data_IF_971465617122
#
_entry.id   IF_971465617122
#
_cell.length_a   1.000
_cell.length_b   1.000
_cell.length_c   1.000
_cell.angle_alpha   90.00
_cell.angle_beta   90.00
_cell.angle_gamma   90.00
#
_symmetry.space_group_name_H-M   'P 1'
#
loop_
_entity.id
_entity.type
_entity.pdbx_description
1 polymer ?
#
# COMPACT_ATOMS: atom_id res chain seq x y z
N UNK A 1 21.13 12.81 -16.48
CA UNK A 1 22.22 12.03 -15.21
C UNK A 1 22.17 10.61 -15.79
N UNK A 2 23.23 9.98 -15.76
CA UNK A 2 23.13 8.32 -16.01
C UNK A 2 21.85 7.93 -15.45
N UNK A 3 21.37 6.49 -16.10
CA UNK A 3 20.27 6.29 -15.34
C UNK A 3 20.42 5.52 -13.90
N UNK A 4 19.62 5.06 -13.42
CA UNK A 4 19.62 4.64 -12.67
C UNK A 4 19.75 2.99 -12.17
N UNK A 5 20.64 2.44 -12.19
CA UNK A 5 20.78 0.90 -11.94
C UNK A 5 19.73 0.27 -11.40
N UNK A 6 18.88 -0.71 -11.73
CA UNK A 6 18.00 -1.45 -10.91
C UNK A 6 18.50 -2.72 -11.21
N UNK A 7 18.18 -3.31 -9.47
CA UNK A 7 18.09 -4.51 -9.22
C UNK A 7 16.59 -5.28 -8.84
N UNK A 8 15.68 -5.61 -9.39
CA UNK A 8 14.53 -6.19 -8.85
C UNK A 8 14.55 -7.88 -8.49
N UNK A 9 14.30 -7.80 -7.23
CA UNK A 9 13.60 -9.29 -6.49
C UNK A 9 12.47 -9.46 -6.77
N UNK A 10 12.02 -10.60 -7.12
CA UNK A 10 10.84 -11.00 -7.13
C UNK A 10 9.81 -10.75 -8.59
N UNK A 11 10.58 -10.85 -9.43
CA UNK A 11 10.18 -10.18 -11.40
C UNK A 11 9.52 -12.08 -11.63
N UNK A 12 8.37 -12.28 -12.07
CA UNK A 12 8.04 -13.26 -12.65
C UNK A 12 6.47 -13.09 -13.28
N UNK A 13 6.48 -13.86 -14.17
CA UNK A 13 5.22 -13.40 -15.13
C UNK A 13 4.03 -13.25 -14.47
N UNK A 14 3.80 -13.79 -12.98
CA UNK A 14 2.04 -13.29 -12.62
C UNK A 14 2.32 -12.63 -11.47
N UNK A 15 3.84 -11.97 -11.11
CA UNK A 15 3.91 -11.38 -9.82
C UNK A 15 3.63 -9.38 -10.01
N UNK A 16 3.46 -9.13 -8.71
CA UNK A 16 3.25 -8.06 -8.78
C UNK A 16 3.86 -6.51 -9.54
N UNK A 17 5.31 -7.27 -9.50
CA UNK A 17 6.53 -6.32 -10.41
C UNK A 17 6.35 -6.79 -11.51
N UNK A 18 5.47 -7.65 -11.86
CA UNK A 18 5.62 -7.29 -13.76
C UNK A 18 4.46 -6.35 -13.92
N UNK A 19 3.22 -6.43 -13.14
CA UNK A 19 2.22 -5.34 -13.39
C UNK A 19 2.32 -3.91 -13.47
N UNK A 20 3.22 -3.94 -12.51
CA UNK A 20 2.96 -2.58 -11.35
C UNK A 20 4.59 -1.38 -11.92
N UNK A 21 5.42 -2.72 -11.80
CA UNK A 21 6.62 -1.78 -11.61
C UNK A 21 7.39 -2.21 -13.04
N UNK A 22 7.57 -3.58 -13.65
CA UNK A 22 7.98 -3.33 -14.86
C UNK A 22 7.51 -2.62 -16.32
N UNK A 23 6.61 -2.08 -16.43
CA UNK A 23 5.63 -1.52 -17.63
C UNK A 23 6.41 0.64 -17.32
N UNK A 24 6.37 0.57 -16.14
CA UNK A 24 7.35 2.31 -16.04
C UNK A 24 8.97 2.17 -16.31
N UNK A 25 9.82 1.06 -15.90
CA UNK A 25 11.12 0.85 -15.73
C UNK A 25 11.75 0.47 -17.39
N UNK A 26 10.18 -0.01 -17.82
CA UNK A 26 11.09 -0.53 -19.76
C UNK A 26 11.18 0.68 -20.52
N UNK A 27 10.34 1.52 -20.12
CA UNK A 27 10.19 2.95 -21.12
C UNK A 27 11.27 4.16 -20.15
N UNK A 28 10.92 4.06 -19.20
CA UNK A 28 11.79 5.69 -18.27
C UNK A 28 13.07 5.75 -18.90
N UNK A 29 13.99 6.69 -19.72
CA UNK A 29 14.90 6.76 -19.50
C UNK A 29 16.06 7.04 -18.24
N UNK A 30 15.20 7.38 -17.40
CA UNK A 30 15.86 7.46 -15.80
C UNK A 30 15.97 6.07 -15.04
N UNK A 31 16.10 4.84 -15.45
CA UNK A 31 16.09 3.88 -15.11
C UNK A 31 16.40 2.95 -15.79
N UNK A 32 17.54 1.96 -15.21
CA UNK A 32 18.10 0.86 -16.22
C UNK A 32 17.96 -0.55 -15.11
N UNK A 33 17.55 -1.60 -15.76
CA UNK A 33 17.25 -3.16 -15.36
C UNK A 33 18.37 -3.51 -15.60
N UNK A 34 19.48 -4.08 -14.52
CA UNK A 34 21.01 -4.69 -14.76
C UNK A 34 20.97 -5.97 -14.33
N UNK A 35 19.87 -6.35 -13.17
CA UNK A 35 19.77 -7.50 -12.36
C UNK A 35 18.55 -8.26 -11.74
N UNK A 36 18.40 -8.99 -12.09
CA UNK A 36 17.35 -10.01 -11.34
C UNK A 36 18.03 -10.85 -10.26
N UNK A 37 16.63 -10.90 -8.83
CA UNK A 37 16.77 -11.90 -8.06
C UNK A 37 15.71 -12.79 -8.23
N UNK A 38 16.01 -13.97 -7.70
CA UNK A 38 14.69 -14.46 -7.08
C UNK A 38 15.18 -15.75 -6.64
N UNK A 39 14.09 -16.88 -6.23
CA UNK A 39 14.25 -17.63 -5.39
C UNK A 39 15.49 -18.90 -5.48
N UNK A 40 15.43 -18.88 -7.02
CA UNK A 40 16.54 -19.18 -7.63
C UNK A 40 17.13 -18.44 -9.12
N UNK A 41 18.57 -18.97 -9.36
CA UNK A 41 19.18 -17.97 -10.76
C UNK A 41 18.42 -18.91 -12.23
N UNK A 42 18.18 -19.78 -11.96
CA UNK A 42 16.76 -21.17 -13.11
C UNK A 42 16.12 -19.89 -12.99
N UNK A 43 14.66 -19.79 -11.93
CA UNK A 43 13.66 -18.73 -12.02
C UNK A 43 14.08 -17.29 -12.61
N UNK A 44 15.14 -16.57 -11.70
CA UNK A 44 15.59 -15.37 -12.36
C UNK A 44 16.18 -15.42 -14.19
N UNK A 45 16.68 -16.49 -14.15
CA UNK A 45 16.98 -16.71 -16.19
C UNK A 45 15.59 -16.58 -16.95
N UNK A 46 14.47 -17.53 -16.13
CA UNK A 46 13.06 -17.64 -16.58
C UNK A 46 12.55 -16.34 -16.51
N UNK A 47 12.53 -15.76 -16.04
CA UNK A 47 12.07 -14.16 -15.85
C UNK A 47 12.87 -12.82 -17.25
N UNK A 48 14.32 -13.65 -16.90
CA UNK A 48 14.46 -12.28 -17.98
C UNK A 48 14.49 -13.09 -19.62
N UNK A 49 14.11 -13.85 -19.88
CA UNK A 49 13.77 -14.36 -21.17
C UNK A 49 12.64 -14.61 -21.20
N UNK A 50 11.32 -14.29 -20.51
CA UNK A 50 10.12 -13.88 -20.27
C UNK A 50 9.60 -12.97 -20.67
N UNK A 51 10.74 -11.62 -20.56
CA UNK A 51 10.17 -10.32 -20.57
C UNK A 51 11.54 -9.11 -21.05
N UNK A 52 12.13 -10.71 -22.26
CA UNK A 52 13.08 -10.16 -23.18
C UNK A 52 14.08 -9.37 -22.86
N UNK A 53 14.46 -9.17 -21.08
CA UNK A 53 15.53 -8.03 -21.06
C UNK A 53 16.85 -8.51 -21.16
N UNK A 54 17.80 -7.39 -21.57
CA UNK A 54 19.12 -7.96 -22.04
C UNK A 54 20.00 -8.56 -21.46
N UNK A 55 20.64 -9.40 -22.47
CA UNK A 55 21.20 -10.94 -21.91
C UNK A 55 22.76 -10.33 -20.89
N UNK A 56 23.11 -9.50 -21.06
CA UNK A 56 23.59 -8.49 -19.93
C UNK A 56 23.20 -8.53 -18.19
N UNK A 57 21.89 -8.62 -18.12
CA UNK A 57 20.93 -8.56 -17.17
C UNK A 57 21.41 -9.28 -16.35
N UNK A 58 22.46 -9.47 -15.32
CA UNK A 58 22.60 -10.09 -14.43
C UNK A 58 21.83 -11.07 -13.34
N UNK A 59 21.95 -12.11 -13.19
CA UNK A 59 20.78 -13.34 -12.15
C UNK A 59 21.27 -13.66 -11.21
N UNK A 60 20.78 -13.52 -10.35
CA UNK A 60 21.13 -14.12 -8.83
C UNK A 60 20.12 -14.75 -8.16
N UNK A 61 20.42 -15.07 -6.96
CA UNK A 61 19.53 -16.89 -6.40
C UNK A 61 19.49 -15.84 -4.82
N UNK A 62 20.38 -15.13 -4.28
CA UNK A 62 20.33 -14.76 -3.29
C UNK A 62 20.66 -12.86 -3.09
N UNK A 63 19.78 -12.74 -2.47
CA UNK A 63 19.64 -10.88 -2.41
C UNK A 63 21.23 -10.74 -1.52
N UNK A 64 21.63 -11.23 -1.05
CA UNK A 64 23.25 -10.90 -0.25
C UNK A 64 24.02 -10.76 -1.30
N UNK A 65 23.83 -11.32 -2.22
CA UNK A 65 25.19 -11.47 -3.62
C UNK A 65 24.71 -10.46 -4.07
N UNK A 66 23.07 -10.07 -4.80
CA UNK A 66 22.95 -8.43 -5.54
C UNK A 66 23.15 -7.50 -4.87
N UNK A 67 22.77 -7.68 -3.13
CA UNK A 67 23.55 -6.23 -2.89
C UNK A 67 25.00 -6.43 -2.56
N UNK A 68 25.79 -7.46 -2.88
CA UNK A 68 27.15 -7.03 -3.34
C UNK A 68 27.43 -6.19 -4.98
N UNK A 69 26.72 -6.60 -5.96
CA UNK A 69 27.24 -5.90 -7.38
C UNK A 69 27.16 -4.33 -7.01
N UNK A 70 28.21 -3.57 -7.29
CA UNK A 70 28.51 -2.55 -7.18
C UNK A 70 28.30 -1.88 -8.74
N UNK A 71 27.07 -2.81 -9.71
CA UNK A 71 26.65 -1.98 -10.39
C UNK A 71 25.31 -1.61 -10.69
N UNK A 72 24.69 -1.92 -8.96
CA UNK A 72 23.18 -1.48 -8.68
C UNK A 72 23.23 -0.74 -7.79
N UNK A 73 22.35 0.33 -8.43
CA UNK A 73 22.19 1.57 -7.62
C UNK A 73 20.72 1.00 -6.52
N UNK A 74 19.92 0.81 -7.36
CA UNK A 74 18.84 0.56 -6.28
C UNK A 74 18.05 -0.56 -6.24
N UNK A 75 17.72 -1.39 -5.22
CA UNK A 75 16.79 -2.49 -5.05
C UNK A 75 15.59 -2.27 -5.08
N UNK A 76 14.67 -3.31 -5.75
CA UNK A 76 13.28 -3.14 -5.79
C UNK A 76 12.70 -4.60 -5.12
N UNK A 77 12.27 -4.83 -3.76
CA UNK A 77 11.59 -5.82 -3.62
C UNK A 77 10.10 -6.26 -3.46
N UNK A 78 9.70 -7.05 -4.34
CA UNK A 78 8.24 -7.34 -4.65
C UNK A 78 8.02 -8.59 -4.86
N UNK A 79 8.45 -9.19 -3.31
CA UNK A 79 8.34 -10.70 -3.32
C UNK A 79 7.24 -10.71 -2.02
N UNK A 80 6.56 -12.39 -1.14
CA UNK A 80 5.68 -12.33 -0.40
C UNK A 80 6.56 -11.88 0.77
N UNK A 81 5.37 -10.60 1.85
CA UNK A 81 5.69 -10.21 2.72
C UNK A 81 6.42 -10.36 3.72
N UNK A 82 6.27 -12.14 4.25
CA UNK A 82 7.44 -12.91 5.17
C UNK A 82 9.27 -12.87 4.19
N UNK A 83 8.92 -12.34 3.05
CA UNK A 83 10.44 -12.20 2.20
C UNK A 83 11.43 -11.65 2.40
N UNK A 84 10.16 -10.18 2.67
CA UNK A 84 11.02 -8.82 2.82
C UNK A 84 12.21 -8.53 3.40
N UNK A 85 12.21 -8.62 4.89
CA UNK A 85 12.99 -8.92 5.93
C UNK A 85 14.32 -9.39 5.01
N UNK A 86 14.49 -10.31 4.78
CA UNK A 86 15.50 -11.23 4.48
C UNK A 86 16.31 -10.99 2.69
N UNK A 87 15.15 -10.08 2.25
CA UNK A 87 15.33 -9.66 1.03
C UNK A 87 16.07 -8.20 0.59
N UNK A 88 15.42 -7.41 1.89
CA UNK A 88 16.09 -5.79 1.90
C UNK A 88 17.36 -5.36 2.59
N UNK A 89 17.23 -6.40 3.94
CA UNK A 89 18.10 -6.57 5.09
C UNK A 89 19.75 -6.07 4.35
N UNK A 90 20.32 -7.07 3.73
CA UNK A 90 21.64 -7.09 2.92
C UNK A 90 22.04 -5.70 2.00
N UNK A 91 20.57 -5.33 1.29
CA UNK A 91 20.93 -3.72 0.18
C UNK A 91 20.95 -2.61 0.88
N UNK A 92 20.37 -2.46 2.35
CA UNK A 92 20.07 -1.43 3.48
C UNK A 92 22.02 -1.49 4.38
N UNK A 93 22.11 -2.76 4.38
CA UNK A 93 23.69 -2.89 4.92
C UNK A 93 24.60 -2.48 3.94
N UNK A 94 24.49 -2.51 2.46
CA UNK A 94 25.72 -2.48 1.30
C UNK A 94 25.46 -1.07 1.13
N UNK A 95 24.04 -0.24 1.70
CA UNK A 95 24.10 1.03 1.13
C UNK A 95 23.94 1.38 -0.13
N UNK A 96 22.91 0.63 -0.79
CA UNK A 96 21.84 0.88 -1.54
C UNK A 96 20.68 1.56 -1.44
N UNK A 97 20.10 2.27 -2.22
CA UNK A 97 18.67 2.74 -2.38
C UNK A 97 17.68 1.58 -2.57
N UNK A 98 16.51 1.69 -1.57
CA UNK A 98 15.93 0.47 -1.76
C UNK A 98 14.40 1.08 -1.99
N UNK A 99 13.43 0.03 -2.71
CA UNK A 99 11.91 0.27 -3.09
C UNK A 99 11.11 -1.27 -2.39
N UNK A 100 10.85 -1.09 -1.68
CA UNK A 100 9.94 -1.74 -0.88
C UNK A 100 8.61 -1.70 -1.22
N UNK A 101 7.57 -3.12 -1.69
CA UNK A 101 6.31 -3.00 -1.39
C UNK A 101 5.86 -2.88 -0.08
N UNK A 102 4.55 -2.53 0.15
CA UNK A 102 3.85 -2.49 1.62
C UNK A 102 3.04 -3.95 1.37
N UNK A 103 3.49 -4.64 2.29
CA UNK A 103 4.08 -4.11 3.77
C UNK A 103 5.36 -4.13 3.98
N UNK A 104 5.42 -2.81 4.53
CA UNK A 104 7.40 -2.85 5.15
C UNK A 104 8.03 -4.61 5.13
N UNK A 105 7.20 -4.86 6.18
CA UNK A 105 7.57 -6.60 6.32
C UNK A 105 6.41 -7.20 7.02
N UNK A 106 6.50 -8.58 8.02
CA UNK A 106 5.84 -9.51 8.33
C UNK A 106 4.46 -8.95 9.21
N UNK A 107 5.17 -7.99 10.15
CA UNK A 107 5.36 -7.74 11.65
C UNK A 107 5.86 -6.34 12.30
N UNK A 108 5.57 -6.11 13.32
CA UNK A 108 5.97 -4.29 13.68
C UNK A 108 7.64 -4.72 14.11
N UNK A 109 7.92 -5.91 15.04
CA UNK A 109 9.25 -6.06 15.55
C UNK A 109 10.30 -6.03 13.91
N UNK A 110 9.80 -6.82 12.58
CA UNK A 110 10.63 -6.65 11.83
C UNK A 110 10.48 -5.32 10.99
N UNK A 111 9.76 -4.77 10.64
CA UNK A 111 9.43 -3.14 10.83
C UNK A 111 10.20 -2.57 11.24
N UNK A 112 10.79 -2.67 12.95
CA UNK A 112 11.31 -1.82 13.33
C UNK A 112 12.94 -1.83 13.47
N UNK A 113 13.14 -3.20 13.10
CA UNK A 113 14.84 -3.43 12.77
C UNK A 113 14.96 -3.07 11.80
N UNK A 114 13.95 -2.57 10.66
CA UNK A 114 14.14 -2.61 8.84
C UNK A 114 14.82 -1.29 9.38
N UNK A 115 13.85 -0.20 9.80
CA UNK A 115 13.92 1.50 10.35
C UNK A 115 15.75 1.59 11.09
N UNK A 116 15.76 0.84 12.28
CA UNK A 116 16.99 0.15 12.62
C UNK A 116 18.15 0.15 11.77
N UNK A 117 18.27 -0.67 10.86
CA UNK A 117 18.82 -0.76 10.22
C UNK A 117 19.49 0.40 9.19
N UNK A 118 18.11 0.99 8.40
CA UNK A 118 17.88 1.99 7.44
C UNK A 118 18.76 3.13 8.60
N UNK A 119 18.96 3.62 9.68
CA UNK A 119 19.11 4.64 10.07
C UNK A 119 20.46 4.54 10.61
N UNK A 120 21.40 3.42 10.94
CA UNK A 120 22.45 2.77 11.56
C UNK A 120 23.25 3.27 10.11
N UNK A 121 22.78 2.76 8.85
CA UNK A 121 23.92 2.51 7.68
C UNK A 121 23.33 3.96 6.95
N UNK A 122 22.74 4.96 7.12
CA UNK A 122 22.51 6.51 6.48
C UNK A 122 23.84 7.04 6.57
N UNK A 123 24.56 6.90 5.64
CA UNK A 123 25.31 7.99 5.49
C UNK A 123 24.75 9.36 5.13
N UNK A 124 25.18 10.89 5.74
CA UNK A 124 24.40 11.94 5.38
C UNK A 124 24.78 12.14 4.27
N UNK A 125 23.27 13.04 3.45
CA UNK A 125 23.08 12.89 2.33
C UNK A 125 23.76 13.79 2.01
N UNK A 126 24.87 13.64 1.68
CA UNK A 126 25.59 14.27 0.35
C UNK A 126 24.86 14.72 -0.90
N UNK A 127 24.43 15.82 -1.15
CA UNK A 127 23.48 16.55 -2.06
C UNK A 127 23.33 15.86 -3.38
N UNK A 128 23.70 14.84 -3.26
CA UNK A 128 24.33 14.58 -4.87
C UNK A 128 23.83 12.48 -5.02
N UNK A 129 23.74 12.06 -4.07
CA UNK A 129 23.28 10.64 -4.01
C UNK A 129 22.73 10.34 -2.81
N UNK A 130 21.92 10.99 -2.66
CA UNK A 130 20.52 10.09 -1.13
C UNK A 130 20.70 8.52 -1.31
N UNK A 131 21.01 8.09 0.06
CA UNK A 131 20.82 6.62 -0.16
C UNK A 131 18.98 6.62 0.39
N UNK A 132 18.32 6.62 -0.65
CA UNK A 132 16.38 6.39 -0.43
C UNK A 132 16.21 5.31 0.51
N UNK A 133 15.45 4.89 1.37
CA UNK A 133 14.22 4.05 1.60
C UNK A 133 12.97 4.19 1.71
N UNK A 134 12.62 3.63 0.61
CA UNK A 134 10.81 3.99 0.22
C UNK A 134 10.35 2.49 -0.49
N UNK A 135 9.12 2.96 0.77
CA UNK A 135 8.01 1.55 0.45
C UNK A 135 7.10 2.29 -0.12
N UNK A 136 6.29 1.04 -0.87
CA UNK A 136 5.00 1.31 -1.88
C UNK A 136 3.80 1.79 -1.60
N UNK A 137 3.73 3.00 -0.87
CA UNK A 137 2.42 3.25 -0.29
C UNK A 137 1.80 4.00 -1.53
N UNK A 138 2.01 3.52 -2.78
CA UNK A 138 1.53 4.41 -4.22
C UNK A 138 -0.05 5.01 -3.93
N UNK A 139 -0.88 4.21 -3.26
CA UNK A 139 -1.77 5.12 -3.03
C UNK A 139 -2.22 6.56 -2.96
N UNK A 140 -0.75 6.82 -2.43
CA UNK A 140 -0.65 8.66 -1.72
C UNK A 140 -0.30 9.12 -3.38
N UNK A 141 -0.23 8.93 -4.34
CA UNK A 141 0.30 9.19 -5.59
C UNK A 141 -1.72 9.38 -6.32
N UNK A 142 -2.60 8.91 -6.16
CA UNK A 142 -3.43 8.47 -6.85
C UNK A 142 -4.38 9.99 -6.88
N UNK A 143 -4.88 10.58 -8.73
CA UNK A 143 -5.17 11.46 -8.59
C UNK A 143 -6.58 12.15 -7.73
N UNK A 144 -7.09 11.15 -7.36
CA UNK A 144 -8.30 11.90 -6.96
C UNK A 144 -8.14 11.92 -5.48
N UNK A 145 -7.36 11.51 -4.77
CA UNK A 145 -6.36 11.96 -3.46
C UNK A 145 -5.99 13.22 -3.93
N UNK A 146 -5.51 13.63 -4.83
CA UNK A 146 -4.93 15.03 -4.69
C UNK A 146 -6.02 15.83 -4.85
N UNK A 147 -7.13 15.91 -5.87
CA UNK A 147 -8.42 16.23 -5.93
C UNK A 147 -9.14 16.50 -4.76
N UNK A 148 -9.53 15.52 -3.62
CA UNK A 148 -10.19 15.38 -2.78
C UNK A 148 -9.15 16.53 -1.56
N UNK A 149 -7.65 16.51 -1.33
CA UNK A 149 -6.86 17.52 -0.54
C UNK A 149 -7.02 18.99 -1.64
N UNK A 150 -7.44 19.07 -2.75
CA UNK A 150 -7.76 20.11 -3.25
C UNK A 150 -8.74 20.56 -2.58
N UNK A 151 -9.62 20.15 -2.93
CA UNK A 151 -11.25 20.67 -2.79
C UNK A 151 -11.33 20.68 -1.27
N UNK A 152 -10.60 20.40 -0.06
CA UNK A 152 -10.76 20.52 1.24
C UNK A 152 -9.85 21.80 1.56
N UNK A 153 -8.38 22.03 0.65
CA UNK A 153 -7.82 23.30 0.83
C UNK A 153 -8.23 24.46 0.35
N UNK A 154 -9.36 24.23 -0.57
CA UNK A 154 -10.14 25.19 -1.29
C UNK A 154 -11.33 25.51 -0.12
N UNK A 155 -11.78 24.88 0.93
CA UNK A 155 -12.88 25.35 1.78
C UNK A 155 -14.17 24.77 1.19
N UNK A 156 -14.13 24.26 0.25
CA UNK A 156 -15.50 23.29 -0.47
C UNK A 156 -17.03 22.99 0.41
N UNK A 157 -16.18 22.36 1.53
CA UNK A 157 -17.11 21.99 2.67
C UNK A 157 -16.82 22.67 3.71
N UNK A 158 -15.77 23.54 3.93
CA UNK A 158 -15.85 24.31 4.64
C UNK A 158 -14.89 23.25 5.91
N UNK A 159 -14.80 23.30 7.78
CA UNK A 159 -14.44 22.88 8.38
C UNK A 159 -14.74 21.08 8.45
N UNK A 160 -13.83 20.17 8.28
CA UNK A 160 -14.07 18.64 8.78
C UNK A 160 -14.73 18.43 10.09
N UNK A 161 -15.74 17.69 9.75
CA UNK A 161 -16.62 17.54 10.91
C UNK A 161 -16.32 16.33 11.44
N UNK A 162 -16.33 15.32 10.44
CA UNK A 162 -16.39 13.83 10.59
C UNK A 162 -15.94 13.37 9.26
N UNK A 163 -15.74 11.76 9.57
CA UNK A 163 -15.01 10.85 8.07
C UNK A 163 -16.24 9.43 8.27
N UNK A 164 -16.07 8.73 7.47
CA UNK A 164 -16.97 7.81 7.63
C UNK A 164 -16.51 7.09 6.05
N UNK A 165 -16.23 5.63 6.36
CA UNK A 165 -15.33 4.63 5.39
C UNK A 165 -15.81 3.35 5.53
N UNK A 166 -16.69 3.24 3.80
CA UNK A 166 -17.03 1.51 4.11
C UNK A 166 -16.32 0.94 2.79
N UNK A 167 -16.01 0.05 2.94
CA UNK A 167 -15.34 -0.81 2.28
C UNK A 167 -15.63 -2.12 1.83
N UNK A 168 -15.71 -2.63 0.63
CA UNK A 168 -16.09 -4.28 0.57
C UNK A 168 -15.14 -5.09 -0.16
N UNK A 169 -14.27 -5.81 0.11
CA UNK A 169 -12.91 -6.35 -0.42
C UNK A 169 -14.02 -7.75 -1.45
N UNK A 170 -14.55 -6.90 -3.06
CA UNK A 170 -14.53 -8.15 -4.01
C UNK A 170 -13.70 -9.32 -4.31
N UNK A 171 -14.22 -10.15 -4.84
CA UNK A 171 -13.28 -11.19 -4.96
C UNK A 171 -12.23 -10.88 -6.09
N UNK A 172 -11.28 -9.82 -5.70
CA UNK A 172 -10.03 -9.40 -6.59
C UNK A 172 -9.15 -9.67 -5.35
N UNK A 173 -7.92 -9.77 -5.75
CA UNK A 173 -6.42 -10.52 -5.33
C UNK A 173 -6.51 -10.98 -4.14
N UNK A 174 -7.19 -12.12 -3.72
CA UNK A 174 -6.91 -12.97 -3.26
C UNK A 174 -7.61 -13.41 -1.82
N UNK A 175 -6.82 -12.22 -1.07
CA UNK A 175 -7.34 -12.13 0.63
C UNK A 175 -9.24 -11.03 0.35
N UNK A 176 -9.68 -11.94 1.33
CA UNK A 176 -11.00 -11.64 1.88
C UNK A 176 -12.12 -11.88 0.35
N UNK A 177 -11.63 -13.32 0.35
CA UNK A 177 -12.64 -13.83 -1.07
C UNK A 177 -13.33 -15.12 -0.41
N UNK A 178 -14.18 -15.45 -1.19
CA UNK A 178 -14.78 -16.99 -0.71
C UNK A 178 -14.08 -17.93 -1.29
N UNK A 179 -12.97 -17.76 -2.64
CA UNK A 179 -11.71 -18.75 -3.62
C UNK A 179 -10.63 -17.95 -3.60
N UNK A 180 -9.51 -18.60 -3.43
CA UNK A 180 -8.04 -18.72 -3.33
C UNK A 180 -7.55 -18.91 -4.71
N UNK A 181 -6.26 -18.69 -5.21
CA UNK A 181 -5.71 -19.75 -6.02
C UNK A 181 -4.61 -20.26 -5.43
N UNK A 182 -3.90 -21.63 -5.89
CA UNK A 182 -2.89 -22.27 -5.46
C UNK A 182 -1.65 -20.94 -5.00
N UNK A 183 -1.50 -20.42 -5.75
CA UNK A 183 0.01 -19.31 -5.54
C UNK A 183 -0.53 -17.73 -4.57
N UNK A 184 -1.72 -18.16 -4.13
CA UNK A 184 -2.11 -16.52 -3.37
C UNK A 184 -2.09 -17.26 -1.76
N UNK A 185 -3.08 -18.72 -1.95
CA UNK A 185 -3.15 -19.53 -0.93
C UNK A 185 -2.75 -18.85 0.88
N UNK A 186 -1.14 -18.23 0.81
CA UNK A 186 -0.44 -17.61 1.25
C UNK A 186 -0.56 -16.56 2.21
N UNK A 187 -1.97 -15.99 1.87
CA UNK A 187 -2.90 -14.57 2.08
C UNK A 187 -3.83 -15.53 2.91
N UNK A 188 -3.95 -16.80 3.14
CA UNK A 188 -4.91 -16.91 4.64
C UNK A 188 -4.20 -17.56 5.87
N UNK A 189 -2.70 -17.19 5.70
CA UNK A 189 -2.08 -17.21 7.12
C UNK A 189 -1.59 -15.89 7.05
N UNK A 190 -1.79 -15.67 8.59
CA UNK A 190 -1.48 -14.33 9.76
C UNK A 190 -0.11 -14.67 9.86
N UNK A 191 0.84 -15.61 10.08
CA UNK A 191 2.22 -15.45 10.31
C UNK A 191 3.18 -15.04 8.62
N UNK A 192 2.13 -15.09 7.44
CA UNK A 192 3.22 -14.22 6.33
C UNK A 192 2.82 -12.94 6.57
N UNK A 193 2.21 -12.15 7.19
CA UNK A 193 2.07 -10.90 7.62
C UNK A 193 1.16 -10.17 6.30
N UNK A 194 1.07 -10.71 4.81
CA UNK A 194 0.36 -9.79 4.16
C UNK A 194 -1.15 -10.88 4.55
N UNK A 195 -2.31 -9.73 4.49
CA UNK A 195 -3.63 -10.22 4.55
C UNK A 195 -4.20 -8.78 4.63
N UNK A 196 -5.69 -8.95 4.57
CA UNK A 196 -6.67 -7.69 4.51
C UNK A 196 -6.78 -6.63 5.54
N UNK A 197 -5.93 -6.85 6.96
CA UNK A 197 -5.73 -6.16 7.75
C UNK A 197 -4.77 -5.09 7.27
N UNK A 198 -3.66 -6.00 7.23
CA UNK A 198 -2.15 -5.62 6.66
C UNK A 198 -2.22 -4.74 4.76
N UNK A 199 -2.72 -5.17 4.15
CA UNK A 199 -2.92 -4.73 2.53
C UNK A 199 -3.60 -3.28 2.50
N UNK A 200 -5.16 -4.55 2.75
CA UNK A 200 -6.27 -3.78 2.26
C UNK A 200 -6.91 -2.04 2.91
N UNK A 201 -6.41 -2.95 4.35
CA UNK A 201 -6.84 -1.63 5.21
C UNK A 201 -5.41 -0.78 5.46
N UNK A 202 -4.55 -1.57 5.09
CA UNK A 202 -3.23 -0.76 5.68
C UNK A 202 -3.25 0.88 4.48
N UNK A 203 -3.49 0.37 2.90
CA UNK A 203 -3.60 1.12 1.45
C UNK A 203 -4.86 2.16 1.98
N UNK A 204 -5.82 1.53 2.59
CA UNK A 204 -7.19 3.05 2.16
C UNK A 204 -6.87 3.48 3.39
N UNK A 205 -6.36 2.80 4.72
CA UNK A 205 -6.37 4.14 5.86
C UNK A 205 -5.47 4.66 5.84
N UNK A 206 -4.48 4.54 5.02
CA UNK A 206 -3.11 5.37 4.34
C UNK A 206 -3.94 6.60 3.38
N UNK A 207 -4.34 6.42 2.64
CA UNK A 207 -5.09 7.31 1.83
C UNK A 207 -6.05 8.33 2.90
N UNK A 208 -6.80 7.30 4.01
CA UNK A 208 -7.62 8.50 4.42
C UNK A 208 -6.76 9.49 5.41
N UNK A 209 -5.59 8.68 6.06
CA UNK A 209 -4.73 9.18 6.95
C UNK A 209 -3.55 10.44 6.59
N UNK A 210 -3.74 10.57 5.22
CA UNK A 210 -2.77 11.41 4.37
C UNK A 210 -3.19 13.12 5.19
N UNK A 211 -1.92 12.69 6.05
CA UNK A 211 -2.30 13.71 6.79
C UNK A 211 -2.79 15.09 6.73
N UNK A 212 -2.71 15.73 5.81
CA UNK A 212 -3.09 17.09 5.07
C UNK A 212 -4.29 16.92 5.05
N UNK A 213 -5.27 16.35 4.70
CA UNK A 213 -6.77 16.06 4.54
C UNK A 213 -7.14 16.44 5.70
N UNK A 214 -6.90 16.49 7.02
CA UNK A 214 -7.61 17.33 8.59
C UNK A 214 -6.82 17.97 8.91
N UNK A 215 -5.65 18.33 8.87
CA UNK A 215 -4.97 19.35 9.41
C UNK A 215 -4.99 20.97 9.16
N UNK A 216 -5.47 21.09 7.65
CA UNK A 216 -5.82 22.32 7.15
C UNK A 216 -6.71 23.62 8.14
N UNK A 217 -7.42 22.95 8.78
CA UNK A 217 -8.05 23.65 9.50
C UNK A 217 -7.94 23.81 11.07
N UNK A 218 -6.77 23.07 12.01
CA UNK A 218 -6.53 23.35 13.06
C UNK A 218 -6.03 24.71 13.36
N UNK A 219 -6.71 25.15 14.09
CA UNK A 219 -5.89 26.61 14.63
C UNK A 219 -4.06 26.33 15.33
N UNK A 220 -3.17 27.03 15.14
CA UNK A 220 -2.08 27.48 15.79
C UNK A 220 -1.61 26.92 16.52
N UNK A 221 -1.93 25.28 16.63
CA UNK A 221 -0.49 24.43 17.74
C UNK A 221 -0.29 23.92 17.28
N UNK A 222 1.38 24.12 17.43
CA UNK A 222 2.58 23.79 17.50
C UNK A 222 3.05 23.40 15.75
N UNK A 223 3.58 24.39 15.78
CA UNK A 223 4.99 24.35 13.88
C UNK A 223 6.06 23.20 14.19
N UNK A 224 5.65 22.39 15.62
CA UNK A 224 6.94 21.10 15.27
C UNK A 224 6.79 19.82 15.64
N UNK A 225 5.82 19.22 14.53
CA UNK A 225 5.02 17.94 14.75
C UNK A 225 4.89 17.22 13.17
N UNK A 226 6.12 17.16 12.32
CA UNK A 226 6.07 16.23 11.37
C UNK A 226 5.87 15.32 11.44
N UNK A 227 5.36 14.63 12.66
CA UNK A 227 5.95 13.13 13.22
C UNK A 227 4.10 13.13 13.24
N UNK A 228 3.12 13.07 12.95
CA UNK A 228 1.71 13.31 12.97
C UNK A 228 0.77 12.14 11.99
N UNK A 229 1.62 10.89 11.48
CA UNK A 229 0.87 10.49 10.40
C UNK A 229 0.03 9.81 10.88
N UNK A 230 -1.15 9.09 10.91
CA UNK A 230 -1.76 7.88 11.35
C UNK A 230 -2.30 8.06 13.05
N UNK A 231 -1.90 9.75 13.90
CA UNK A 231 -2.35 9.73 15.07
C UNK A 231 -3.71 9.94 15.74
N UNK A 232 -3.93 9.25 16.36
CA UNK A 232 -5.17 8.96 16.78
C UNK A 232 -5.25 10.20 18.33
N UNK A 233 -6.25 11.03 19.26
CA UNK A 233 -5.99 11.44 20.26
C UNK A 233 -6.20 10.42 21.56
N UNK A 234 -6.57 8.92 21.34
CA UNK A 234 -6.42 8.04 21.86
C UNK A 234 -6.39 6.80 21.10
N UNK A 235 -5.84 5.75 21.76
CA UNK A 235 -6.10 4.59 20.78
C UNK A 235 -7.39 4.32 20.54
N UNK A 236 -7.76 4.26 19.06
CA UNK A 236 -9.14 3.83 18.25
C UNK A 236 -9.62 2.48 19.01
N UNK A 237 -10.94 2.40 19.03
CA UNK A 237 -11.73 0.99 19.05
C UNK A 237 -12.06 0.53 17.83
N UNK A 238 -11.16 -0.99 18.12
CA UNK A 238 -11.10 -1.79 16.53
C UNK A 238 -12.01 -3.30 16.70
N UNK A 239 -12.70 -4.00 16.17
CA UNK A 239 -13.12 -5.27 16.11
C UNK A 239 -12.63 -5.66 14.71
N UNK A 240 -11.52 -7.10 15.44
CA UNK A 240 -10.71 -7.70 13.95
C UNK A 240 -11.50 -9.20 14.24
N UNK A 241 -12.50 -9.73 13.02
CA UNK A 241 -13.34 -10.96 13.15
C UNK A 241 -12.63 -11.69 12.00
N UNK A 242 -12.71 -13.21 12.04
CA UNK A 242 -12.67 -14.06 11.28
C UNK A 242 -13.75 -14.83 11.16
N UNK A 243 -14.71 -14.94 10.50
CA UNK A 243 -16.41 -15.52 10.59
C UNK A 243 -16.17 -16.66 9.57
N UNK A 244 -15.26 -16.57 8.59
CA UNK A 244 -15.16 -17.35 7.77
C UNK A 244 -13.76 -18.14 7.71
N UNK A 245 -13.70 -19.08 8.49
CA UNK A 245 -12.48 -19.84 8.67
C UNK A 245 -11.85 -20.73 7.18
N UNK A 246 -12.63 -20.65 6.70
CA UNK A 246 -12.29 -21.48 5.52
C UNK A 246 -12.64 -21.00 4.08
N UNK A 247 -11.96 -21.26 2.88
CA UNK A 247 -12.17 -20.96 1.58
C UNK A 247 -12.33 -21.81 0.53
N UNK A 248 -12.31 -21.82 -0.19
CA UNK A 248 -11.94 -22.70 -2.18
C UNK A 248 -10.96 -22.42 -2.08
N UNK A 249 -9.87 -23.25 -2.26
CA UNK A 249 -8.55 -23.26 -3.13
C UNK A 249 -8.88 -24.22 -4.75
N UNK A 250 -8.37 -23.01 -5.04
CA UNK A 250 -8.46 -23.70 -7.05
C UNK A 250 -7.40 -23.57 -7.77
N UNK A 251 -7.17 -24.64 -8.49
CA UNK A 251 -6.31 -24.36 -9.63
C UNK A 251 -6.11 -23.12 -10.60
N UNK A 252 -4.53 -22.54 -10.37
CA UNK A 252 -5.13 -21.04 -11.43
C UNK A 252 -4.57 -21.22 -12.31
N UNK A 253 -4.41 -22.68 -12.97
CA UNK A 253 -4.23 -22.67 -14.48
C UNK A 253 -5.57 -23.60 -14.92
N UNK A 254 -5.99 -23.87 -14.25
CA UNK A 254 -7.74 -24.97 -14.55
C UNK A 254 -8.90 -24.95 -14.18
N UNK A 255 -8.52 -23.85 -12.84
CA UNK A 255 -9.87 -23.32 -11.67
C UNK A 255 -10.37 -24.62 -11.56
N UNK A 256 -9.71 -25.65 -11.39
CA UNK A 256 -10.33 -27.21 -10.92
C UNK A 256 -10.23 -26.76 -9.12
N UNK A 257 -11.10 -27.59 -8.65
CA UNK A 257 -11.36 -27.23 -7.11
C UNK A 257 -10.02 -28.14 -6.62
N UNK A 258 -9.70 -27.39 -5.77
CA UNK A 258 -8.29 -28.12 -5.14
C UNK A 258 -8.64 -28.69 -3.43
N UNK A 259 -9.77 -27.69 -3.45
CA UNK A 259 -10.23 -27.63 -1.85
C UNK A 259 -11.21 -27.19 -1.91
N UNK A 260 -12.23 -27.66 -1.30
CA UNK A 260 -13.44 -26.58 -0.70
C UNK A 260 -13.52 -25.66 0.55
N UNK A 261 -12.52 -26.46 1.26
CA UNK A 261 -12.62 -25.86 2.97
C UNK A 261 -10.74 -25.48 3.50
N UNK A 262 -10.59 -24.80 1.98
CA UNK A 262 -9.26 -24.69 3.19
C UNK A 262 -8.98 -23.83 4.10
N UNK A 263 -8.37 -24.01 4.79
CA UNK A 263 -8.47 -23.32 6.55
C UNK A 263 -7.79 -21.65 6.20
N UNK A 264 -8.14 -20.84 7.08
CA UNK A 264 -7.66 -19.76 6.95
C UNK A 264 -8.11 -18.99 8.46
N UNK A 265 -7.23 -18.14 8.86
CA UNK A 265 -6.98 -17.87 9.91
C UNK A 265 -6.74 -16.13 10.31
N UNK A 266 -6.47 -15.32 8.87
CA UNK A 266 -6.91 -14.31 8.58
C UNK A 266 -8.52 -13.67 8.76
N UNK A 267 -8.20 -11.97 8.78
CA UNK A 267 -9.39 -11.73 9.64
C UNK A 267 -10.55 -11.48 7.90
N UNK A 268 -11.92 -11.60 8.33
CA UNK A 268 -12.83 -11.39 7.12
C UNK A 268 -13.95 -9.85 7.17
N UNK A 269 -13.90 -9.06 8.61
CA UNK A 269 -14.28 -7.94 9.07
C UNK A 269 -13.47 -7.21 9.26
N UNK A 270 -13.31 -5.77 9.10
CA UNK A 270 -12.50 -4.62 10.35
C UNK A 270 -13.41 -3.32 10.39
N UNK A 271 -13.58 -3.05 11.60
CA UNK A 271 -14.10 -2.20 12.55
C UNK A 271 -13.19 -1.02 13.12
N UNK A 272 -13.59 0.16 12.66
CA UNK A 272 -12.40 1.17 13.55
C UNK A 272 -12.95 1.93 13.88
N UNK A 273 -13.02 3.04 14.88
CA UNK A 273 -13.81 3.75 15.61
C UNK A 273 -12.96 4.62 16.42
N UNK A 274 -12.58 5.93 16.11
CA UNK A 274 -11.42 6.83 16.72
C UNK A 274 -12.13 8.15 16.48
N UNK A 275 -10.99 9.41 17.47
CA UNK A 275 -10.83 10.84 17.08
C UNK A 275 -9.08 10.84 16.40
N UNK A 276 -9.05 11.10 15.72
CA UNK A 276 -8.05 11.82 15.01
C UNK A 276 -7.45 12.81 15.90
N UNK A 277 -5.80 12.79 15.43
CA UNK A 277 -4.95 14.28 16.26
C UNK A 277 -5.50 15.20 15.75
N UNK A 278 -6.20 15.44 15.04
CA UNK A 278 -6.99 16.59 14.33
C UNK A 278 -8.35 16.92 15.08
N UNK A 279 -9.14 15.97 15.80
CA UNK A 279 -10.02 16.56 16.34
C UNK A 279 -11.62 15.94 15.48
N UNK A 280 -10.68 15.45 14.52
CA UNK A 280 -12.28 14.85 13.02
C UNK A 280 -12.57 13.05 13.50
N UNK A 281 -13.31 12.56 14.32
CA UNK A 281 -14.21 11.21 14.72
C UNK A 281 -14.55 10.73 13.10
N UNK A 282 -13.58 9.54 13.01
CA UNK A 282 -13.27 8.96 11.89
C UNK A 282 -14.52 7.06 12.46
N UNK A 283 -15.01 7.21 11.52
CA UNK A 283 -15.80 5.25 11.25
C UNK A 283 -15.36 4.53 9.85
N UNK A 284 -14.43 3.57 10.64
CA UNK A 284 -14.07 2.58 9.68
C UNK A 284 -14.76 1.33 9.48
N UNK A 285 -15.26 0.84 8.29
CA UNK A 285 -15.14 -0.68 8.31
C UNK A 285 -15.05 -1.02 6.66
N UNK A 286 -14.55 -2.29 6.97
CA UNK A 286 -14.14 -3.06 5.75
C UNK A 286 -14.58 -4.20 5.56
N UNK A 287 -14.61 -4.95 5.27
CA UNK A 287 -15.55 -6.39 5.20
C UNK A 287 -15.15 -7.05 3.61
N UNK A 288 -14.68 -8.60 4.25
CA UNK A 288 -14.59 -9.55 2.95
C UNK A 288 -15.98 -9.61 1.70
N UNK A 289 -15.50 -10.16 0.64
CA UNK A 289 -17.04 -10.68 -0.20
C UNK A 289 -17.48 -9.20 -0.90
N UNK A 290 -18.17 -9.61 -2.24
CA UNK A 290 -18.87 -8.46 -2.31
C UNK A 290 -19.35 -7.81 -1.62
N UNK A 291 -19.81 -6.55 -2.49
CA UNK A 291 -20.71 -5.55 -2.49
C UNK A 291 -21.95 -5.76 -2.43
N UNK A 292 -23.21 -4.90 -1.59
CA UNK A 292 -24.54 -5.27 -2.46
C UNK A 292 -24.09 -4.98 -3.90
N UNK A 293 -25.53 -5.69 -4.15
CA UNK A 293 -25.68 -5.51 -5.71
C UNK A 293 -25.93 -4.51 -5.96
N UNK A 294 -25.33 -3.67 -7.23
CA UNK A 294 -25.25 -2.15 -7.51
C UNK A 294 -25.28 -1.29 -6.52
N UNK A 295 -24.47 -1.39 -5.76
CA UNK A 295 -23.90 -0.83 -4.87
C UNK A 295 -22.25 -0.32 -5.37
N UNK A 296 -21.93 0.63 -4.88
CA UNK A 296 -20.38 0.50 -4.65
C UNK A 296 -19.73 -0.20 -3.52
N UNK A 297 -18.28 -0.88 -4.36
CA UNK A 297 -17.32 -1.55 -3.42
C UNK A 297 -16.90 -0.42 -2.31
N UNK A 298 -16.79 0.81 -2.36
CA UNK A 298 -16.12 1.87 -1.72
C UNK A 298 -17.23 2.98 -1.63
N UNK A 299 -17.66 3.25 -0.03
CA UNK A 299 -18.10 4.47 -0.18
C UNK A 299 -17.50 5.36 0.74
N UNK A 300 -16.79 6.56 0.71
CA UNK A 300 -16.09 7.10 1.82
C UNK A 300 -16.48 8.66 1.62
N UNK A 301 -16.97 9.16 2.75
CA UNK A 301 -17.24 10.67 3.24
C UNK A 301 -16.93 11.28 4.08
N UNK A 302 -16.31 12.30 3.83
CA UNK A 302 -15.93 13.68 4.64
C UNK A 302 -17.00 14.63 4.53
N UNK A 303 -17.63 14.87 5.85
CA UNK A 303 -18.77 15.82 6.34
C UNK A 303 -17.92 16.97 6.96
N UNK A 304 -18.28 18.02 6.35
CA UNK A 304 -17.85 19.35 6.93
C UNK A 304 -19.04 20.09 7.06
N UNK A 305 -18.98 21.81 7.96
CA UNK A 305 -20.04 22.57 7.79
C UNK A 305 -20.28 22.88 7.10
N UNK A 306 -19.84 22.83 6.13
CA UNK A 306 -20.72 23.74 4.51
C UNK A 306 -20.89 22.31 3.26
N UNK A 307 -20.36 21.40 3.87
CA UNK A 307 -20.82 20.54 2.61
C UNK A 307 -20.31 19.03 3.19
N UNK A 308 -20.51 17.89 2.19
CA UNK A 308 -20.22 16.66 2.11
C UNK A 308 -19.18 16.51 1.04
N UNK A 309 -18.19 15.43 1.17
CA UNK A 309 -17.42 15.05 0.03
C UNK A 309 -17.94 13.79 -0.11
N UNK A 310 -18.37 12.84 -1.14
CA UNK A 310 -18.37 11.49 -1.42
C UNK A 310 -17.63 11.16 -2.14
N UNK A 311 -16.50 9.81 -2.31
CA UNK A 311 -15.82 9.26 -2.40
C UNK A 311 -16.42 7.76 -2.75
N UNK A 312 -16.54 7.45 -4.46
CA UNK A 312 -17.45 6.34 -4.53
C UNK A 312 -15.92 5.78 -5.64
N UNK A 313 -16.11 4.27 -5.48
CA UNK A 313 -15.38 3.67 -6.04
C UNK A 313 -16.09 1.45 -6.12
N UNK A 314 -15.22 1.21 -7.47
CA UNK A 314 -15.65 -0.22 -7.68
C UNK A 314 -15.37 -1.11 -6.58
N UNK A 315 -14.03 -0.85 -6.24
CA UNK A 315 -13.30 -1.78 -5.01
C UNK A 315 -12.88 -0.39 -3.80
N UNK A 316 -11.78 -0.63 -2.90
CA UNK A 316 -11.40 -0.04 -1.94
C UNK A 316 -10.36 0.04 -2.50
N UNK A 317 -9.71 -0.99 -3.03
CA UNK A 317 -8.21 -0.72 -3.36
C UNK A 317 -7.66 0.40 -4.53
N UNK A 318 -7.54 1.38 -4.29
CA UNK A 318 -7.62 2.21 -4.48
C UNK A 318 -6.35 2.87 -4.96
N UNK A 319 -5.36 2.65 -3.94
CA UNK A 319 -3.98 2.00 -4.54
C UNK A 319 -3.44 1.43 -6.35
N UNK A 320 -4.63 0.47 -6.47
CA UNK A 320 -4.22 -0.41 -7.38
C UNK A 320 -4.52 0.17 -9.18
N UNK A 321 -5.21 1.71 -9.01
CA UNK A 321 -6.26 2.09 -10.11
C UNK A 321 -7.18 2.81 -9.49
N UNK A 322 -7.88 3.62 -10.30
CA UNK A 322 -8.85 4.80 -9.92
C UNK A 322 -10.09 4.50 -10.56
N UNK A 323 -9.61 3.82 -11.81
CA UNK A 323 -10.82 3.78 -12.98
C UNK A 323 -12.24 3.39 -12.05
N UNK A 324 -13.18 4.06 -12.65
CA UNK A 324 -14.53 4.62 -12.02
C UNK A 324 -14.83 4.86 -10.92
N UNK A 325 -13.69 5.75 -10.31
CA UNK A 325 -14.12 6.48 -9.25
C UNK A 325 -14.74 7.68 -9.18
N UNK A 326 -15.64 7.97 -8.37
CA UNK A 326 -16.14 8.96 -8.49
C UNK A 326 -15.86 10.35 -7.20
N UNK A 327 -16.09 11.38 -7.89
CA UNK A 327 -16.02 12.53 -6.59
C UNK A 327 -16.89 13.33 -6.56
N UNK A 328 -18.18 13.08 -5.50
CA UNK A 328 -19.05 14.36 -5.24
C UNK A 328 -19.39 14.94 -4.37
N UNK A 329 -19.41 16.33 -4.55
CA UNK A 329 -19.18 16.96 -3.53
C UNK A 329 -20.86 18.09 -3.17
N UNK A 330 -21.91 17.57 -2.21
CA UNK A 330 -22.38 18.22 -2.31
C UNK A 330 -23.10 19.15 -1.17
N UNK A 331 -22.82 20.65 -1.80
CA UNK A 331 -23.14 21.66 -0.85
C UNK A 331 -24.40 22.25 -0.11
N UNK A 332 -24.62 22.70 1.03
CA UNK A 332 -25.12 22.63 1.66
C UNK A 332 -26.05 24.23 1.52
N UNK A 333 -25.09 25.11 1.51
CA UNK A 333 -26.08 26.85 0.76
C UNK A 333 -26.67 26.63 -0.49
N UNK A 334 -26.38 25.79 -1.56
CA UNK A 334 -26.31 25.61 -2.78
C UNK A 334 -27.77 24.74 -2.55
N UNK A 335 -27.81 23.61 -2.02
CA UNK A 335 -28.68 22.29 -2.01
C UNK A 335 -28.32 21.84 -3.34
N UNK A 336 -27.24 21.20 -3.39
CA UNK A 336 -26.82 20.89 -4.93
C UNK A 336 -25.40 19.92 -4.86
N UNK A 337 -25.67 19.08 -5.47
CA UNK A 337 -24.53 18.36 -5.86
C UNK A 337 -23.36 18.28 -7.10
N UNK A 338 -22.49 18.30 -6.78
CA UNK A 338 -21.58 18.77 -8.23
C UNK A 338 -20.55 17.66 -7.74
N UNK A 339 -20.41 16.78 -9.48
CA UNK A 339 -19.73 15.40 -10.22
C UNK A 339 -18.21 16.35 -9.98
N UNK A 340 -17.25 16.12 -9.26
CA UNK A 340 -16.23 16.89 -9.57
C UNK A 340 -15.03 15.33 -10.40
N UNK A 341 -14.36 15.93 -11.26
CA UNK A 341 -13.28 15.48 -12.09
C UNK A 341 -12.21 15.09 -11.48
N UNK A 342 -12.16 13.54 -11.20
CA UNK A 342 -10.81 13.19 -10.58
C UNK A 342 -9.68 13.73 -11.46
N UNK A 343 -9.53 14.06 -12.54
CA UNK A 343 -8.44 14.58 -13.06
C UNK A 343 -7.52 13.17 -14.31
N UNK A 344 -7.29 13.60 -15.38
CA UNK A 344 -6.43 12.58 -15.78
C UNK A 344 -4.96 12.31 -15.39
N UNK A 345 -4.31 11.50 -15.07
CA UNK A 345 -3.13 11.14 -13.99
C UNK A 345 -2.28 10.93 -15.53
N UNK A 346 -1.12 11.33 -15.04
CA UNK A 346 0.12 12.09 -16.23
C UNK A 346 0.47 10.39 -16.84
N UNK A 347 0.70 9.17 -16.17
CA UNK A 347 1.02 7.86 -17.04
C UNK A 347 -0.71 7.15 -17.18
N UNK A 348 -1.34 7.85 -17.99
CA UNK A 348 -3.16 7.29 -17.83
C UNK A 348 -2.96 6.12 -19.38
N UNK A 349 -2.37 7.23 -20.04
CA UNK A 349 -2.61 6.59 -21.79
C UNK A 349 -1.30 5.71 -22.12
N UNK A 350 0.41 5.98 -20.36
CA UNK A 350 0.75 5.54 -21.55
C UNK A 350 1.62 3.94 -20.83
N UNK A 351 0.25 3.78 -19.49
CA UNK A 351 0.73 2.77 -18.63
C UNK A 351 -1.00 1.84 -18.19
N UNK A 352 -0.68 0.66 -17.89
CA UNK A 352 -1.94 -0.34 -17.37
C UNK A 352 -2.30 0.14 -16.20
N UNK A 353 -3.45 0.01 -15.62
CA UNK A 353 -3.89 1.03 -14.29
C UNK A 353 -2.91 0.61 -13.26
N UNK A 354 -2.64 -0.91 -13.09
CA UNK A 354 -1.60 -1.32 -11.85
C UNK A 354 0.11 -0.19 -11.62
N UNK A 355 0.08 0.12 -12.86
CA UNK A 355 1.19 0.78 -12.94
C UNK A 355 1.28 2.01 -12.68
N UNK A 356 0.37 3.11 -12.92
CA UNK A 356 0.21 4.32 -13.13
C UNK A 356 0.94 5.21 -11.79
N UNK A 357 0.25 4.61 -10.75
CA UNK A 357 0.40 5.21 -9.41
C UNK A 357 1.68 4.42 -8.98
N UNK A 358 2.25 3.78 -9.21
CA UNK A 358 3.52 3.04 -8.80
C UNK A 358 4.66 3.94 -9.96
N UNK A 359 4.20 4.36 -11.26
CA UNK A 359 5.22 5.11 -12.18
C UNK A 359 5.54 6.45 -11.50
N UNK A 360 4.53 7.05 -10.76
CA UNK A 360 4.89 7.88 -10.03
C UNK A 360 5.69 8.45 -8.89
N UNK A 361 6.21 7.12 -8.33
CA UNK A 361 6.81 7.02 -7.02
C UNK A 361 8.26 7.16 -7.52
N UNK A 362 8.42 6.51 -9.12
CA UNK A 362 9.48 6.37 -9.10
C UNK A 362 10.35 7.58 -9.93
N UNK A 363 9.17 8.35 -10.34
CA UNK A 363 9.38 9.88 -11.12
C UNK A 363 10.16 10.54 -9.69
N UNK A 364 9.00 9.91 -8.32
CA UNK A 364 10.06 11.05 -7.17
C UNK A 364 10.72 10.60 -7.12
N UNK A 365 11.01 9.16 -6.79
CA UNK A 365 12.59 8.78 -6.53
C UNK A 365 13.59 9.35 -7.24
N UNK A 366 13.31 9.48 -8.54
CA UNK A 366 14.49 9.80 -9.70
C UNK A 366 14.69 11.33 -9.19
N UNK A 367 13.81 11.90 -8.86
CA UNK A 367 14.33 13.48 -8.22
C UNK A 367 14.90 13.37 -6.84
N UNK A 368 15.58 12.56 -5.62
CA UNK A 368 15.59 11.90 -4.95
C UNK A 368 14.55 12.46 -3.43
N UNK A 369 13.54 11.94 -4.03
CA UNK A 369 12.13 11.99 -3.24
C UNK A 369 11.60 10.93 -2.57
N UNK A 370 11.33 10.39 -1.36
CA UNK A 370 10.54 9.76 -0.81
C UNK A 370 9.40 10.00 -0.85
N UNK A 371 8.25 8.70 -1.52
CA UNK A 371 6.81 8.67 -1.44
C UNK A 371 6.31 8.38 0.00
N UNK A 372 7.21 7.31 0.25
CA UNK A 372 6.76 7.07 1.90
C UNK A 372 7.92 6.49 2.25
N UNK A 373 8.23 7.27 3.29
CA UNK A 373 9.78 6.51 4.35
C UNK A 373 9.50 5.36 5.17
N UNK A 374 10.75 4.62 5.49
CA UNK A 374 10.45 3.80 6.68
C UNK A 374 9.73 3.77 7.89
N UNK A 375 10.51 5.27 8.24
CA UNK A 375 9.59 5.77 9.54
C UNK A 375 8.42 5.78 8.93
N UNK A 376 7.74 6.07 8.30
CA UNK A 376 5.99 6.32 8.18
C UNK A 376 5.30 5.15 8.07
N UNK A 377 5.91 4.31 6.84
CA UNK A 377 5.10 2.95 7.01
C UNK A 377 5.34 2.91 8.55
N UNK A 378 6.33 2.51 9.19
CA UNK A 378 6.29 1.99 10.60
C UNK A 378 5.39 2.37 11.53
N UNK A 379 4.39 3.78 11.39
CA UNK A 379 3.89 4.34 12.43
C UNK A 379 2.09 3.39 11.63
N UNK A 380 2.42 3.34 10.04
CA UNK A 380 1.21 2.46 9.93
C UNK A 380 1.40 1.05 10.64
N UNK A 381 2.46 0.63 10.67
CA UNK A 381 2.64 -1.07 11.48
C UNK A 381 2.30 -0.68 13.07
N UNK A 382 2.56 0.02 13.57
CA UNK A 382 2.17 0.25 14.74
C UNK A 382 1.07 0.82 14.89
N UNK A 383 -0.35 1.08 14.25
CA UNK A 383 -1.43 1.62 14.33
C UNK A 383 -2.03 -0.07 14.17
N UNK A 384 -1.30 -1.11 13.50
CA UNK A 384 -2.00 -2.65 12.81
C UNK A 384 -1.59 -3.34 13.61
N UNK A 385 -0.86 -3.31 14.17
CA UNK A 385 -0.25 -3.72 15.94
C UNK A 385 -0.88 -3.61 16.78
N UNK A 386 -1.12 -2.48 17.39
CA UNK A 386 -2.05 -2.13 18.24
C UNK A 386 -3.62 -2.54 18.04
N UNK A 387 -4.24 -2.71 16.69
CA UNK A 387 -5.51 -3.23 16.38
C UNK A 387 -5.45 -4.78 17.02
N UNK A 388 -4.34 -5.60 16.13
CA UNK A 388 -4.14 -7.17 16.24
C UNK A 388 -4.26 -7.23 17.92
N UNK A 389 -3.26 -6.29 19.10
CA UNK A 389 -3.40 -6.35 20.51
C UNK A 389 -4.60 -6.42 21.22
N UNK A 390 -5.62 -5.19 20.42
CA UNK A 390 -6.93 -5.05 21.42
C UNK A 390 -8.11 -6.11 21.41
N UNK A 391 -7.44 -6.83 19.86
CA UNK A 391 -8.99 -8.23 19.40
C UNK A 391 -7.94 -9.62 20.53
N UNK A 392 -6.77 -9.45 20.63
CA UNK A 392 -6.27 -10.68 21.02
C UNK A 392 -6.55 -10.32 22.93
N UNK A 393 -6.24 -9.05 23.11
CA UNK A 393 -6.49 -9.35 25.22
C UNK A 393 -8.17 -9.11 24.99
N UNK A 394 -9.19 -8.98 23.75
CA UNK A 394 -10.89 -8.74 24.23
C UNK A 394 -11.22 -9.93 24.19
N UNK A 395 -10.09 -11.00 23.17
CA UNK A 395 -10.59 -12.21 23.30
C UNK A 395 -10.43 -13.32 24.63
N UNK A 396 -9.65 -12.86 25.17
CA UNK A 396 -9.24 -13.50 26.48
C UNK A 396 -9.93 -13.15 27.66
N UNK A 397 -10.12 -12.02 27.62
CA UNK A 397 -11.19 -11.22 28.39
C UNK A 397 -12.50 -11.62 28.37
N UNK A 398 -13.31 -12.14 27.02
CA UNK A 398 -14.65 -12.76 27.18
C UNK A 398 -14.77 -14.54 27.90
N UNK A 399 -13.27 -15.07 28.13
CA UNK A 399 -13.47 -16.62 28.72
C UNK A 399 -13.27 -16.06 29.73
N UNK A 400 -15.11 -16.07 30.26
CA UNK A 400 -15.49 -15.98 31.93
C UNK A 400 -16.95 -16.51 32.41
#
# INVERSE_FOLDING_TARGET
MPPIRVGIIGLSQHSWAARAHLPYLTISPDYQIVALCNSSTQQAKAARKCFNLPGETRIYGDPADLAKDPSVDLVICSVRVDKHFAAIAPALLAGKSVLVEWPLARNLSEAEELVRLKNQYATPPTKENGRLAVVNLQGRQAPFLHQVKQLLAEGRIGRVLSSSFIGHTGGGAGDGVITIDEEHEYFTRKEVGGNMVSIHFGHSIDSVMQGKLFLLHVFAMSLATNRLAYSFLSPPKTILANRQQAVRLISRTSGAIISSTYPKDTEDTISLHGTLASGVPLSYTMRAGPAFKDTPGLDWRIYGSKGEIRITAPTPFMQMGYDGTKIEVYGFASDRVEEVAVGKGEFEDLLPSAARNVAIVYRELAQNRESCTFEEALELHKLIDGMYRENDEGARNVKL
#
